data_IF_353608623200
#
_entry.id   IF_353608623200
#
_cell.length_a   1.000
_cell.length_b   1.000
_cell.length_c   1.000
_cell.angle_alpha   90.00
_cell.angle_beta   90.00
_cell.angle_gamma   90.00
#
_symmetry.space_group_name_H-M   'P 1'
#
loop_
_entity.id
_entity.type
_entity.pdbx_description
1 polymer ?
#
# COMPACT_ATOMS: atom_id res chain seq x y z
N UNK A 1 24.68 -1.39 14.05
CA UNK A 1 23.97 -2.26 13.74
C UNK A 1 22.24 -2.85 14.24
N UNK A 2 22.64 -3.14 15.21
CA UNK A 2 20.98 -3.76 15.92
C UNK A 2 20.53 -2.33 16.37
N UNK A 3 21.00 -1.10 16.90
CA UNK A 3 20.21 0.06 16.76
C UNK A 3 19.95 0.71 15.06
N UNK A 4 20.61 0.44 14.51
CA UNK A 4 19.94 1.13 13.14
C UNK A 4 19.12 -0.35 12.41
N UNK A 5 19.43 -1.72 12.39
CA UNK A 5 17.97 -2.35 12.17
C UNK A 5 16.54 -2.15 13.10
N UNK A 6 16.55 -1.41 14.13
CA UNK A 6 15.54 -0.82 14.87
C UNK A 6 15.60 0.16 14.28
N UNK A 7 16.21 0.74 14.14
CA UNK A 7 15.12 2.26 13.08
C UNK A 7 15.23 2.13 12.08
N UNK A 8 15.60 1.38 11.25
CA UNK A 8 14.81 0.66 9.93
C UNK A 8 13.23 0.31 10.05
N UNK A 9 13.68 -0.76 10.90
CA UNK A 9 12.02 -1.25 10.80
C UNK A 9 10.69 -0.47 11.83
N UNK A 10 11.20 0.95 12.58
CA UNK A 10 10.42 1.57 13.02
C UNK A 10 10.12 2.50 11.90
N UNK A 11 10.95 3.03 11.14
CA UNK A 11 10.73 3.44 9.82
C UNK A 11 9.42 3.46 8.57
N UNK A 12 9.90 1.53 8.53
CA UNK A 12 9.55 0.69 7.65
C UNK A 12 8.06 0.89 8.68
N UNK A 13 7.70 0.53 9.33
CA UNK A 13 6.36 0.83 10.52
C UNK A 13 5.54 2.10 10.11
N UNK A 14 6.49 3.17 10.60
CA UNK A 14 5.71 4.50 10.20
C UNK A 14 5.35 4.65 8.82
N UNK A 15 5.80 4.18 8.15
CA UNK A 15 5.48 3.93 6.40
C UNK A 15 3.77 3.12 6.64
N UNK A 16 4.20 2.31 6.91
CA UNK A 16 2.65 1.57 6.78
C UNK A 16 1.27 2.21 7.63
N UNK A 17 1.95 2.73 8.76
CA UNK A 17 1.51 3.15 9.08
C UNK A 17 0.40 4.41 8.84
N UNK A 18 1.70 5.69 7.81
CA UNK A 18 1.35 6.81 7.44
C UNK A 18 -0.03 6.18 6.19
N UNK A 19 0.37 5.30 5.33
CA UNK A 19 -0.52 4.84 4.01
C UNK A 19 -1.89 4.06 4.77
N UNK A 20 -1.60 3.06 5.44
CA UNK A 20 -3.15 3.00 6.36
C UNK A 20 -3.82 4.26 6.53
N UNK A 21 -3.16 5.25 7.38
CA UNK A 21 -4.06 6.45 7.99
C UNK A 21 -4.77 7.29 6.79
N UNK A 22 -3.66 7.31 5.74
CA UNK A 22 -3.86 8.32 4.52
C UNK A 22 -5.17 7.58 3.79
N UNK A 23 -5.87 6.76 3.71
CA UNK A 23 -7.03 5.71 3.50
C UNK A 23 -8.15 6.13 4.53
N UNK A 24 -7.96 6.71 5.89
CA UNK A 24 -8.67 6.53 6.97
C UNK A 24 -9.03 5.20 7.34
N UNK A 25 -8.20 3.98 7.63
CA UNK A 25 -8.28 2.77 7.84
C UNK A 25 -8.34 2.89 8.86
N UNK A 26 -8.63 1.96 9.85
CA UNK A 26 -8.68 1.59 11.18
C UNK A 26 -7.59 0.33 10.87
N UNK A 27 -6.92 -0.49 12.24
CA UNK A 27 -6.36 -1.57 12.13
C UNK A 27 -7.04 -2.70 11.70
N UNK A 28 -8.12 -2.67 12.65
CA UNK A 28 -9.33 -4.10 11.69
C UNK A 28 -9.71 -3.94 10.09
N UNK A 29 -9.68 -2.98 9.65
CA UNK A 29 -9.85 -2.28 7.84
C UNK A 29 -8.97 -2.79 7.24
N UNK A 30 -7.94 -2.52 7.66
CA UNK A 30 -6.44 -3.15 6.98
C UNK A 30 -6.05 -4.76 7.03
N UNK A 31 -6.53 -5.52 8.34
CA UNK A 31 -6.92 -6.73 8.63
C UNK A 31 -8.34 -7.35 7.65
N UNK A 32 -9.04 -6.99 7.52
CA UNK A 32 -10.15 -7.17 6.43
C UNK A 32 -9.32 -7.74 5.17
N UNK A 33 -8.83 -6.43 4.76
CA UNK A 33 -8.45 -6.13 3.46
C UNK A 33 -7.25 -7.30 2.81
N UNK A 34 -6.62 -7.47 3.78
CA UNK A 34 -5.48 -8.74 3.95
C UNK A 34 -6.26 -10.56 4.08
N UNK A 35 -7.28 -10.42 4.14
CA UNK A 35 -8.24 -11.09 4.48
C UNK A 35 -8.01 -11.96 5.52
N UNK A 36 -7.71 -11.00 6.76
CA UNK A 36 -7.52 -11.51 8.25
C UNK A 36 -6.54 -12.29 8.49
N UNK A 37 -4.93 -12.38 7.30
CA UNK A 37 -3.91 -12.85 7.71
C UNK A 37 -3.46 -12.57 8.73
N UNK A 38 -3.38 -10.89 8.73
CA UNK A 38 -2.91 -9.82 9.95
C UNK A 38 -3.92 -9.61 10.49
N UNK A 39 -3.65 -10.42 11.96
CA UNK A 39 -4.38 -9.55 13.19
C UNK A 39 -4.50 -8.28 13.64
N UNK A 40 -5.30 -7.54 13.90
CA UNK A 40 -4.91 -5.59 14.57
C UNK A 40 -3.35 -5.80 15.18
N UNK A 41 -3.29 -6.60 16.01
CA UNK A 41 -1.77 -6.73 17.11
C UNK A 41 -0.71 -6.95 16.04
N UNK A 42 -1.05 -7.82 15.28
CA UNK A 42 0.02 -7.83 14.48
C UNK A 42 0.73 -6.78 13.50
N UNK A 43 -0.21 -5.92 12.72
CA UNK A 43 -0.16 -5.04 12.13
C UNK A 43 0.10 -3.70 13.01
N UNK A 44 -0.08 -3.61 14.08
CA UNK A 44 0.17 -2.50 14.95
C UNK A 44 1.68 -2.95 15.70
N UNK A 45 2.01 -3.94 15.29
CA UNK A 45 3.36 -4.17 16.13
C UNK A 45 4.38 -3.71 15.16
N UNK A 46 4.08 -4.28 13.61
CA UNK A 46 4.78 -3.63 12.65
C UNK A 46 4.77 -2.14 12.48
N UNK A 47 3.99 -1.64 12.51
CA UNK A 47 3.28 -0.06 12.83
C UNK A 47 4.36 0.68 13.88
N UNK A 48 4.40 -0.34 14.85
CA UNK A 48 5.65 0.34 15.85
C UNK A 48 7.58 0.01 15.94
N UNK A 49 7.69 -1.05 15.33
CA UNK A 49 8.58 -1.20 14.36
C UNK A 49 9.41 -2.44 15.88
N UNK A 50 8.12 -3.03 16.78
CA UNK A 50 8.71 -4.12 17.21
C UNK A 50 8.48 -5.38 16.66
N UNK A 51 8.25 -5.60 15.90
CA UNK A 51 8.36 -6.69 14.75
C UNK A 51 8.32 -6.30 13.37
N UNK A 52 9.41 -7.03 13.26
CA UNK A 52 10.03 -6.76 11.75
C UNK A 52 9.19 -6.88 10.58
N UNK A 53 8.75 -6.32 9.76
CA UNK A 53 8.51 -6.49 8.59
C UNK A 53 8.98 -7.37 7.80
N UNK A 54 8.64 -8.92 6.93
CA UNK A 54 9.48 -9.78 6.43
C UNK A 54 8.61 -9.41 5.10
N UNK A 55 8.89 -10.11 4.09
CA UNK A 55 8.95 -9.73 2.24
C UNK A 55 7.47 -10.45 1.96
N UNK A 56 7.20 -11.71 2.67
CA UNK A 56 5.69 -12.05 2.78
C UNK A 56 5.05 -11.09 2.82
N UNK A 57 5.09 -10.66 4.59
CA UNK A 57 4.11 -9.68 5.00
C UNK A 57 4.03 -8.72 3.76
N UNK A 58 5.02 -7.91 3.29
CA UNK A 58 5.58 -6.72 2.55
C UNK A 58 4.39 -6.81 1.16
N UNK A 59 4.55 -8.17 0.69
CA UNK A 59 3.75 -8.58 -0.58
C UNK A 59 2.05 -8.34 -0.24
N UNK A 60 1.82 -9.14 0.66
CA UNK A 60 0.28 -9.26 0.94
C UNK A 60 -0.15 -7.53 1.54
N UNK A 61 0.55 -7.09 2.23
CA UNK A 61 0.29 -5.18 2.37
C UNK A 61 -0.01 -4.77 1.66
N UNK A 62 1.37 -5.29 0.24
CA UNK A 62 1.28 -3.85 -0.79
C UNK A 62 -0.08 -4.04 -1.55
N UNK A 63 -0.01 -5.82 -1.91
CA UNK A 63 -1.28 -5.92 -2.47
C UNK A 63 -2.84 -5.40 -1.83
N UNK A 64 -3.09 -5.04 -0.53
CA UNK A 64 -4.00 -5.09 -0.28
C UNK A 64 -4.27 -3.58 0.11
N UNK A 65 -2.74 -2.86 -0.48
CA UNK A 65 -3.23 -0.90 -0.84
C UNK A 65 -3.56 -1.05 -2.45
N UNK A 66 -2.68 -2.29 -2.92
CA UNK A 66 -3.45 -2.20 -4.59
C UNK A 66 -2.56 -1.11 -5.29
N UNK A 67 -1.79 -0.09 -4.48
CA UNK A 67 -0.97 1.12 -5.28
C UNK A 67 0.31 1.19 -4.86
N UNK A 68 0.75 0.48 -3.86
CA UNK A 68 2.00 0.58 -3.17
C UNK A 68 2.86 -0.39 -3.66
N UNK A 69 4.26 -0.66 -3.66
CA UNK A 69 5.14 -2.09 -4.30
C UNK A 69 5.61 -2.34 -2.69
N UNK A 70 5.86 -3.47 -2.58
CA UNK A 70 7.09 -4.21 -1.45
C UNK A 70 8.06 -3.75 -1.26
N UNK A 71 8.84 -2.91 -2.11
CA UNK A 71 10.30 -2.50 -2.20
C UNK A 71 9.86 -0.81 -1.72
N UNK A 72 9.10 -0.24 -1.52
CA UNK A 72 8.43 0.82 -0.90
C UNK A 72 8.43 0.48 0.48
N UNK A 73 7.30 -0.17 0.39
CA UNK A 73 7.01 -0.50 1.75
C UNK A 73 7.74 -0.76 2.95
N UNK A 74 8.92 -1.72 2.12
CA UNK A 74 10.16 -1.98 3.03
C UNK A 74 11.43 -0.67 3.19
N UNK A 75 11.00 0.23 2.21
CA UNK A 75 11.86 1.39 1.57
C UNK A 75 13.35 0.97 1.17
N UNK A 76 13.28 -0.13 0.37
CA UNK A 76 14.57 -0.36 -0.48
C UNK A 76 14.24 0.75 -1.89
N UNK A 77 13.06 1.42 -2.00
CA UNK A 77 13.17 2.78 -2.85
C UNK A 77 12.63 3.89 -1.79
N UNK A 78 12.68 5.22 -2.83
CA UNK A 78 11.57 6.49 -2.29
C UNK A 78 11.12 6.50 -2.66
N UNK A 79 10.71 6.51 -4.22
CA UNK A 79 9.32 6.83 -5.26
C UNK A 79 8.64 5.48 -4.99
N UNK A 80 7.38 5.51 -4.70
CA UNK A 80 6.37 4.69 -4.60
C UNK A 80 6.28 4.38 -6.15
N UNK A 81 5.32 3.22 -6.83
CA UNK A 81 5.11 3.26 -8.21
C UNK A 81 4.33 3.74 -8.77
N UNK A 82 3.62 5.00 -8.30
CA UNK A 82 2.86 5.94 -8.63
C UNK A 82 3.49 7.49 -8.65
N UNK A 83 3.53 8.24 -9.27
CA UNK A 83 3.42 10.02 -9.12
C UNK A 83 1.74 10.45 -8.55
N UNK A 84 2.29 11.55 -8.56
CA UNK A 84 1.09 12.05 -7.44
C UNK A 84 -0.38 12.14 -8.71
N UNK A 85 0.48 12.37 -10.06
CA UNK A 85 -0.85 12.46 -10.76
C UNK A 85 -1.58 11.09 -11.61
N UNK A 86 -0.64 9.94 -11.52
CA UNK A 86 -1.01 8.13 -11.34
C UNK A 86 -2.13 7.57 -10.18
N UNK A 87 -1.03 8.43 -8.85
CA UNK A 87 -2.02 8.23 -8.33
C UNK A 87 -3.38 8.80 -7.70
N UNK A 88 -3.46 10.26 -8.37
CA UNK A 88 -4.71 10.59 -8.51
C UNK A 88 -5.93 9.77 -9.45
N UNK A 89 -5.31 9.32 -10.70
CA UNK A 89 -6.19 8.51 -11.66
C UNK A 89 -6.22 7.13 -11.20
N UNK A 90 -5.27 6.64 -10.26
CA UNK A 90 -5.98 5.14 -9.65
C UNK A 90 -6.88 5.50 -8.56
N UNK A 91 -7.36 6.42 -7.78
CA UNK A 91 -7.69 6.87 -6.65
C UNK A 91 -9.21 6.94 -7.32
N UNK A 92 -9.36 7.76 -7.96
CA UNK A 92 -10.84 8.49 -8.88
C UNK A 92 -11.05 7.13 -9.55
N UNK A 93 -10.63 6.02 -10.49
CA UNK A 93 -10.72 5.05 -11.16
C UNK A 93 -11.52 3.86 -10.20
N UNK A 94 -10.83 3.59 -9.07
CA UNK A 94 -11.66 2.87 -8.07
C UNK A 94 -12.93 3.37 -7.57
N UNK A 95 -13.07 5.02 -7.51
CA UNK A 95 -14.17 4.85 -7.17
C UNK A 95 -15.31 5.15 -8.01
N UNK A 96 -15.34 5.30 -9.14
CA UNK A 96 -16.18 5.49 -10.10
C UNK A 96 -16.73 4.32 -10.14
N UNK A 97 -18.11 3.91 -11.14
CA UNK A 97 -18.77 2.89 -11.29
C UNK A 97 -18.38 1.68 -12.51
N UNK A 98 -18.68 0.98 -13.12
CA UNK A 98 -18.24 0.61 -13.84
C UNK A 98 -18.12 1.11 -15.16
N UNK A 99 -19.68 1.56 -15.64
CA UNK A 99 -19.59 2.71 -16.62
C UNK A 99 -18.44 3.82 -16.79
N UNK A 100 -18.55 4.47 -15.77
CA UNK A 100 -17.21 5.53 -15.31
C UNK A 100 -16.03 4.92 -15.94
N UNK A 101 -15.70 3.60 -15.71
CA UNK A 101 -14.13 2.96 -15.77
C UNK A 101 -14.00 2.75 -17.16
N UNK A 102 -14.95 1.87 -18.02
CA UNK A 102 -14.94 2.14 -19.08
C UNK A 102 -14.90 2.85 -19.96
N UNK A 103 -15.51 4.22 -19.35
CA UNK A 103 -15.47 5.60 -20.66
C UNK A 103 -13.87 5.87 -20.34
N UNK A 104 -13.21 5.82 -18.93
CA UNK A 104 -11.83 5.90 -19.01
C UNK A 104 -10.75 5.57 -19.85
N UNK A 105 -11.26 4.04 -19.41
CA UNK A 105 -10.27 3.06 -20.50
C UNK A 105 -9.99 3.59 -21.77
N UNK A 106 -11.66 3.64 -22.17
CA UNK A 106 -11.74 4.05 -23.80
C UNK A 106 -10.49 5.10 -23.99
N UNK A 107 -10.62 5.96 -23.55
CA UNK A 107 -9.87 7.56 -23.64
C UNK A 107 -8.63 7.35 -23.61
N UNK A 108 -7.64 6.90 -22.87
CA UNK A 108 -6.74 6.37 -22.18
C UNK A 108 -6.35 4.87 -23.50
N UNK A 109 -6.62 4.22 -24.42
CA UNK A 109 -6.59 3.11 -24.73
C UNK A 109 -5.76 3.49 -25.92
N UNK A 110 -4.06 2.93 -25.66
CA UNK A 110 -3.47 3.19 -26.89
C UNK A 110 -3.51 2.99 -28.34
N UNK A 111 -3.09 3.57 -28.99
CA UNK A 111 -3.40 3.78 -30.71
C UNK A 111 -3.80 2.67 -31.40
N UNK A 112 -3.19 1.75 -30.59
CA UNK A 112 -2.60 0.01 -31.33
C UNK A 112 -3.59 -1.05 -30.87
N UNK A 113 -4.50 -0.73 -29.74
CA UNK A 113 -5.39 -1.83 -29.25
C UNK A 113 -6.50 -2.13 -29.88
N UNK A 114 -6.76 -1.90 -31.30
CA UNK A 114 -7.83 -1.89 -32.03
C UNK A 114 -7.21 -3.16 -33.42
#
# INVERSE_FOLDING_TARGET
>A
MEAEFAQLSARIGQRLRTERMRRGWSLNDLSKRTQNQFSKSRISNYEQGIRRMGLEAACQLAEAFGDVSPAWLLMLDDFGPLSAEERRLVESFRAMDEAGRQRVLALIAPADAV
#
